data_IF_668882329893
#
_entry.id   IF_668882329893
#
_cell.length_a   1.000
_cell.length_b   1.000
_cell.length_c   1.000
_cell.angle_alpha   90.00
_cell.angle_beta   90.00
_cell.angle_gamma   90.00
#
_symmetry.space_group_name_H-M   'P 1'
#
loop_
_entity.id
_entity.type
_entity.pdbx_description
1 polymer ?
#
# COMPACT_ATOMS: atom_id res chain seq x y z
N UNK A 1 -15.47 -11.55 -2.95
CA UNK A 1 -14.80 -10.65 -4.19
C UNK A 1 -13.94 -10.20 -3.92
N UNK A 2 -12.31 -10.31 -4.09
CA UNK A 2 -11.46 -9.38 -3.77
C UNK A 2 -10.91 -8.41 -5.20
N UNK A 3 -10.39 -7.69 -4.82
CA UNK A 3 -9.97 -6.76 -6.02
C UNK A 3 -8.77 -6.04 -5.85
N UNK A 4 -7.87 -7.06 -7.01
CA UNK A 4 -6.03 -7.08 -6.74
C UNK A 4 -5.54 -5.89 -7.77
N UNK A 5 -5.87 -5.27 -8.12
CA UNK A 5 -5.38 -3.73 -8.78
C UNK A 5 -5.92 -2.23 -8.46
N UNK A 6 -5.27 -1.27 -8.47
CA UNK A 6 -5.98 -0.24 -7.89
C UNK A 6 -6.64 0.27 -9.13
N UNK A 7 -7.87 0.71 -8.45
CA UNK A 7 -9.42 0.99 -9.05
C UNK A 7 -9.62 2.64 -8.16
N UNK A 8 -9.43 3.73 -8.91
CA UNK A 8 -10.19 5.22 -7.95
C UNK A 8 -11.65 4.95 -7.31
N UNK A 9 -12.30 4.05 -8.45
CA UNK A 9 -13.91 3.86 -7.96
C UNK A 9 -13.80 2.93 -6.73
N UNK A 10 -12.72 2.37 -6.21
CA UNK A 10 -13.04 1.45 -5.47
C UNK A 10 -12.03 2.19 -4.31
N UNK A 11 -10.65 3.18 -4.40
CA UNK A 11 -10.28 4.05 -3.50
C UNK A 11 -10.81 4.71 -2.93
N UNK A 12 -12.01 5.31 -3.65
CA UNK A 12 -13.31 6.89 -2.93
C UNK A 12 -13.90 5.85 -2.00
N UNK A 13 -13.95 4.80 -1.66
CA UNK A 13 -15.02 4.15 -0.70
C UNK A 13 -14.35 3.64 0.45
N UNK A 14 -12.86 3.63 0.08
CA UNK A 14 -11.69 3.08 1.27
C UNK A 14 -12.39 3.70 2.57
N UNK A 15 -12.48 2.48 3.66
CA UNK A 15 -12.73 3.33 5.04
C UNK A 15 -11.86 2.79 6.29
N UNK A 16 -10.70 1.50 5.31
CA UNK A 16 -10.21 0.79 6.25
C UNK A 16 -9.06 0.95 5.66
N UNK A 17 -7.22 0.72 6.23
CA UNK A 17 -6.58 0.84 5.68
C UNK A 17 -5.63 -0.76 6.48
N UNK A 18 -4.97 -1.62 5.72
CA UNK A 18 -3.87 -2.58 6.57
C UNK A 18 -2.82 -2.41 5.21
N UNK A 19 -1.43 -2.72 6.06
CA UNK A 19 -0.20 -3.06 5.69
C UNK A 19 0.27 -4.37 6.05
N UNK A 20 1.06 -5.53 4.67
CA UNK A 20 1.14 -6.55 4.85
C UNK A 20 2.66 -6.27 4.63
N UNK A 21 3.73 -7.09 5.18
CA UNK A 21 4.92 -6.78 4.58
C UNK A 21 5.50 -7.83 3.91
N UNK A 22 5.74 -8.06 2.67
CA UNK A 22 6.39 -9.04 1.76
C UNK A 22 7.94 -9.75 3.12
N UNK A 23 7.83 -10.91 3.09
CA UNK A 23 9.23 -11.53 3.50
C UNK A 23 10.76 -11.23 2.95
N UNK A 24 10.56 -10.44 2.28
CA UNK A 24 11.56 -10.15 0.87
C UNK A 24 12.13 -8.97 2.22
N UNK A 25 11.40 -8.11 2.77
CA UNK A 25 11.73 -7.01 3.61
C UNK A 25 11.83 -7.03 5.05
N UNK A 26 12.34 -8.66 5.77
CA UNK A 26 12.69 -9.12 7.15
C UNK A 26 13.49 -8.01 7.55
N UNK A 27 13.93 -7.33 6.64
CA UNK A 27 15.47 -6.76 7.35
C UNK A 27 15.26 -5.19 7.94
N UNK A 28 14.31 -4.62 7.53
CA UNK A 28 14.30 -3.07 7.48
C UNK A 28 13.73 -3.01 8.61
N UNK A 29 14.23 -1.70 9.55
CA UNK A 29 13.88 -1.28 10.40
C UNK A 29 12.42 -0.79 11.01
N UNK A 30 11.66 -0.33 12.08
CA UNK A 30 10.42 -0.33 12.58
C UNK A 30 9.83 1.22 12.05
N UNK A 31 10.95 2.32 12.26
CA UNK A 31 10.58 3.32 11.46
C UNK A 31 11.11 3.76 10.21
N UNK A 32 10.97 2.87 9.56
CA UNK A 32 11.72 2.60 7.81
C UNK A 32 10.00 2.01 7.65
N UNK A 33 9.54 0.81 7.89
CA UNK A 33 8.00 0.00 7.50
C UNK A 33 6.79 1.20 7.79
N UNK A 34 6.92 1.86 9.29
CA UNK A 34 6.21 3.88 9.37
C UNK A 34 6.59 4.05 8.65
N UNK A 35 7.30 4.77 8.11
CA UNK A 35 7.76 5.72 7.05
C UNK A 35 7.33 5.19 5.31
N UNK A 36 7.34 3.78 5.17
CA UNK A 36 6.96 3.14 4.31
C UNK A 36 5.51 2.83 4.09
N UNK A 37 4.99 2.28 5.21
CA UNK A 37 3.30 1.83 5.26
C UNK A 37 2.67 3.96 5.11
N UNK A 38 3.24 4.25 5.30
CA UNK A 38 2.63 6.22 5.21
C UNK A 38 2.23 6.25 3.79
N UNK A 39 3.98 6.42 3.25
CA UNK A 39 3.89 7.01 1.30
C UNK A 39 3.13 5.92 1.01
N UNK A 40 3.12 4.88 0.60
CA UNK A 40 2.61 4.09 0.06
C UNK A 40 0.84 3.74 0.14
N UNK A 41 0.35 4.40 1.02
CA UNK A 41 -0.88 4.31 1.16
C UNK A 41 -1.68 6.16 0.93
N UNK A 42 -0.38 7.10 1.12
CA UNK A 42 -0.97 8.03 0.28
C UNK A 42 -0.90 7.85 -1.43
N UNK A 43 -0.18 7.01 -1.36
CA UNK A 43 0.10 6.84 -3.27
C UNK A 43 -0.10 5.72 -3.46
N UNK A 44 -1.42 5.05 -3.46
CA UNK A 44 -1.41 3.73 -3.60
C UNK A 44 -1.40 3.56 -4.66
N UNK A 45 -1.39 4.08 -5.93
CA UNK A 45 -1.26 3.72 -7.13
C UNK A 45 0.04 3.32 -7.83
N UNK A 46 0.92 3.65 -6.61
CA UNK A 46 2.45 3.06 -6.83
C UNK A 46 2.73 1.70 -6.12
N UNK A 47 1.55 1.20 -5.38
CA UNK A 47 1.63 -0.36 -4.81
C UNK A 47 1.58 -1.10 -5.65
N UNK A 48 2.40 -2.32 -6.25
CA UNK A 48 2.73 -3.53 -6.50
C UNK A 48 1.63 -4.48 -6.53
N UNK A 49 1.05 -4.92 -5.35
CA UNK A 49 0.66 -5.17 -4.59
C UNK A 49 -0.65 -5.25 -3.98
N UNK A 50 -1.44 -4.77 -4.36
CA UNK A 50 -3.22 -3.91 -3.64
C UNK A 50 -4.13 -4.91 -3.63
N UNK A 51 -4.75 -4.79 -2.75
CA UNK A 51 -6.51 -5.44 -2.98
C UNK A 51 -7.39 -4.89 -2.09
N UNK A 52 -8.80 -4.97 -2.39
CA UNK A 52 -9.50 -4.61 -2.05
C UNK A 52 -10.24 -5.36 -1.49
N UNK A 53 -11.23 -5.53 -0.43
CA UNK A 53 -11.99 -6.28 0.03
C UNK A 53 -13.38 -5.38 0.80
N UNK A 54 -14.19 -5.91 0.44
CA UNK A 54 -15.95 -5.33 0.84
C UNK A 54 -16.22 -5.11 2.31
N UNK A 55 -16.24 -4.05 2.70
CA UNK A 55 -16.66 -3.90 4.13
C UNK A 55 -18.24 -3.52 3.79
N UNK A 56 -19.07 -4.05 5.22
CA UNK A 56 -20.51 -3.15 5.74
C UNK A 56 -20.74 -2.12 4.80
N UNK A 57 -20.07 -0.92 5.34
CA UNK A 57 -19.80 0.42 4.82
C UNK A 57 -19.07 1.15 3.98
N UNK A 58 -18.35 0.12 3.17
CA UNK A 58 -16.86 0.80 1.97
C UNK A 58 -16.18 -0.22 1.62
N UNK A 59 -14.99 0.12 0.95
CA UNK A 59 -13.87 -1.64 1.45
C UNK A 59 -12.60 -1.41 2.66
N UNK A 60 -12.08 -2.03 2.85
CA UNK A 60 -11.25 -2.10 2.87
C UNK A 60 -10.39 -2.08 1.86
N UNK A 61 -8.68 -1.55 2.01
CA UNK A 61 -7.53 -1.89 1.77
C UNK A 61 -6.38 -2.36 1.57
N UNK A 62 -5.98 -3.52 1.54
CA UNK A 62 -4.86 -4.14 2.01
C UNK A 62 -3.87 -3.89 0.81
N UNK A 63 -2.14 -3.24 1.86
CA UNK A 63 -1.07 -2.98 0.34
C UNK A 63 -0.27 -4.42 1.20
N UNK A 64 0.28 -4.84 0.42
CA UNK A 64 1.61 -5.92 0.56
C UNK A 64 2.28 -5.54 -0.10
N UNK A 65 3.56 -4.70 0.66
CA UNK A 65 4.83 -3.52 0.85
C UNK A 65 5.93 -4.72 0.58
N UNK A 66 6.20 -4.46 -0.82
CA UNK A 66 7.81 -5.06 -1.54
C UNK A 66 9.01 -4.16 -1.66
N UNK A 67 10.08 -4.46 -2.17
CA UNK A 67 10.73 -4.40 -2.57
C UNK A 67 10.39 -3.04 -3.48
N UNK A 68 10.34 -3.60 -4.68
CA UNK A 68 9.96 -2.69 -5.95
C UNK A 68 9.10 -1.50 -5.49
N UNK A 69 8.35 -1.37 -4.27
CA UNK A 69 7.39 -0.60 -3.99
C UNK A 69 8.75 0.88 -2.90
N UNK A 70 9.86 -0.03 -2.20
CA UNK A 70 10.33 0.66 -1.74
C UNK A 70 11.22 1.46 -3.08
N UNK A 71 11.66 0.75 -3.96
CA UNK A 71 12.29 1.73 -4.83
C UNK A 71 11.31 3.39 -5.29
N UNK A 72 10.18 2.77 -5.64
CA UNK A 72 9.10 3.59 -5.77
C UNK A 72 9.19 5.08 -5.13
N UNK A 73 8.87 4.75 -3.74
CA UNK A 73 8.36 5.49 -3.07
C UNK A 73 9.78 6.13 -2.88
N UNK A 74 10.78 5.61 -2.63
CA UNK A 74 12.29 6.58 -2.69
C UNK A 74 12.30 7.48 -3.97
N UNK A 75 12.17 6.74 -4.92
CA UNK A 75 12.54 7.58 -6.57
C UNK A 75 11.46 8.90 -6.03
N UNK A 76 10.32 8.47 -5.95
CA UNK A 76 9.18 9.95 -5.67
C UNK A 76 9.42 10.67 -5.01
N UNK A 77 10.49 10.29 -3.43
CA UNK A 77 10.80 11.43 -2.44
C UNK A 77 11.75 12.11 -2.80
N UNK A 78 12.87 11.16 -4.16
CA UNK A 78 14.24 12.30 -4.24
C UNK A 78 13.63 13.35 -5.53
N UNK A 79 12.83 12.65 -6.47
CA UNK A 79 12.31 13.23 -7.02
C UNK A 79 11.34 14.70 -7.11
N UNK A 80 11.49 15.61 -6.05
CA UNK A 80 9.93 16.71 -5.40
C UNK A 80 11.46 17.59 -4.63
#
# INVERSE_FOLDING_TARGET
MAYDKYDPRLESIVVETSTVWSPELSNITDQDKVSLARAIHEHPELATKIRYERMHTGMMREITVTVADLERVYAMRLGG
#
